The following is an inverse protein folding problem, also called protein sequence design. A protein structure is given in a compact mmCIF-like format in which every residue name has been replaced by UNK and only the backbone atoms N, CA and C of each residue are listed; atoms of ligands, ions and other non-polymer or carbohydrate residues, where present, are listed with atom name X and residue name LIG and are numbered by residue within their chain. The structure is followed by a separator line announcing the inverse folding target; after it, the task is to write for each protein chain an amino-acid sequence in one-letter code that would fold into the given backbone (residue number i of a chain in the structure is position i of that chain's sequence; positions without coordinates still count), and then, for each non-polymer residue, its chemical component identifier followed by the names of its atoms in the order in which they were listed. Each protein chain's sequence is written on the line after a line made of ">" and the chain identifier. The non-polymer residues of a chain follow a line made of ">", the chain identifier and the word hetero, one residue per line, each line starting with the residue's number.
data_IF_601412530968
#
_entry.id   IF_601412530968
#
_cell.length_a   1.000
_cell.length_b   1.000
_cell.length_c   1.000
_cell.angle_alpha   90.00
_cell.angle_beta   90.00
_cell.angle_gamma   90.00
#
_symmetry.space_group_name_H-M   'P 1'
#
loop_
_entity.id
_entity.type
_entity.pdbx_description
1 polymer ?
#
# COMPACT_ATOMS: atom_id res chain seq x y z
N UNK A 1 -15.45 -0.30 -12.71
CA UNK A 1 -14.66 -0.97 -14.32
C UNK A 1 -14.14 -2.22 -14.09
N UNK A 2 -15.00 -3.18 -14.86
CA UNK A 2 -14.61 -4.63 -14.73
C UNK A 2 -13.52 -4.97 -15.00
N UNK A 3 -12.57 -4.90 -13.94
CA UNK A 3 -11.03 -5.19 -14.07
C UNK A 3 -10.50 -6.86 -14.39
N UNK A 4 -11.59 -7.88 -13.80
CA UNK A 4 -11.32 -9.04 -13.96
C UNK A 4 -11.59 -9.34 -15.51
N UNK A 5 -12.06 -8.60 -16.22
CA UNK A 5 -11.76 -9.21 -18.03
C UNK A 5 -10.46 -8.57 -18.66
N UNK A 6 -9.34 -7.93 -17.42
CA UNK A 6 -8.23 -7.64 -18.35
C UNK A 6 -7.50 -8.97 -19.15
N UNK A 7 -7.07 -8.70 -19.83
CA UNK A 7 -6.17 -9.64 -20.75
C UNK A 7 -4.70 -9.44 -20.69
N UNK A 8 -4.05 -10.17 -21.01
CA UNK A 8 -2.16 -10.20 -21.13
C UNK A 8 -1.43 -10.63 -20.16
N UNK A 9 -0.11 -11.15 -20.53
CA UNK A 9 1.32 -11.47 -19.85
C UNK A 9 0.97 -11.12 -18.25
N UNK A 10 0.79 -9.80 -17.71
CA UNK A 10 0.63 -8.93 -16.66
C UNK A 10 -0.88 -9.09 -16.18
N UNK A 11 -1.79 -9.42 -16.91
CA UNK A 11 -3.26 -9.15 -16.49
C UNK A 11 -3.45 -10.01 -14.91
N UNK A 12 -2.82 -11.18 -14.49
CA UNK A 12 -3.24 -11.77 -13.18
C UNK A 12 -2.49 -10.43 -12.28
N UNK A 13 -1.50 -10.21 -12.23
CA UNK A 13 -0.66 -9.66 -11.32
C UNK A 13 -1.44 -8.14 -11.03
N UNK A 14 -2.45 -7.68 -11.67
CA UNK A 14 -3.16 -6.62 -11.95
C UNK A 14 -4.41 -6.79 -11.15
N UNK A 15 -5.12 -7.74 -11.66
CA UNK A 15 -6.20 -9.08 -10.82
C UNK A 15 -6.08 -8.84 -9.62
N UNK A 16 -4.80 -9.64 -9.10
CA UNK A 16 -4.64 -9.96 -8.05
C UNK A 16 -4.11 -8.49 -6.81
N UNK A 17 -3.76 -7.60 -7.30
CA UNK A 17 -3.45 -6.23 -6.66
C UNK A 17 -4.68 -6.13 -6.39
N UNK A 18 -5.74 -5.41 -7.41
CA UNK A 18 -6.78 -4.69 -6.94
C UNK A 18 -7.85 -5.68 -6.36
N UNK A 19 -8.27 -7.01 -6.44
CA UNK A 19 -8.69 -8.04 -5.56
C UNK A 19 -8.35 -7.84 -3.85
N UNK A 20 -6.97 -7.63 -4.01
CA UNK A 20 -6.88 -7.11 -2.38
C UNK A 20 -7.01 -6.08 -2.09
N UNK A 21 -6.83 -5.28 -2.63
CA UNK A 21 -7.07 -3.51 -2.50
C UNK A 21 -8.99 -3.79 -2.01
N UNK A 22 -9.75 -4.24 -2.71
CA UNK A 22 -11.36 -4.74 -2.83
C UNK A 22 -11.45 -4.97 -1.22
N UNK A 23 -10.60 -6.54 -1.01
CA UNK A 23 -10.61 -7.00 0.52
C UNK A 23 -10.56 -6.40 1.79
N UNK A 24 -9.14 -5.10 1.45
CA UNK A 24 -8.84 -4.55 2.23
C UNK A 24 -9.55 -3.14 2.45
N UNK A 25 -10.32 -2.62 1.63
CA UNK A 25 -11.41 -1.76 1.87
C UNK A 25 -12.02 -1.44 3.19
N UNK A 26 -12.59 -2.34 3.98
CA UNK A 26 -13.11 -2.07 4.94
C UNK A 26 -12.24 -1.89 5.95
N UNK A 27 -10.67 -2.44 5.73
CA UNK A 27 -9.86 -2.23 6.72
C UNK A 27 -9.00 -0.67 6.77
N UNK A 28 -8.89 -0.61 5.74
CA UNK A 28 -8.58 0.94 5.48
C UNK A 28 -9.45 1.66 5.65
N UNK A 29 -10.79 1.64 5.68
CA UNK A 29 -11.92 2.78 5.91
C UNK A 29 -11.74 2.60 6.93
N UNK A 30 -11.84 1.37 8.26
CA UNK A 30 -12.20 1.31 9.98
C UNK A 30 -10.27 2.62 10.04
N UNK A 31 -9.00 2.45 9.43
CA UNK A 31 -8.04 3.20 9.63
C UNK A 31 -8.37 4.66 10.03
N UNK A 32 -9.06 5.07 8.51
CA UNK A 32 -9.90 6.33 8.26
C UNK A 32 -11.01 6.52 9.00
N UNK A 33 -11.57 5.81 9.90
CA UNK A 33 -12.54 6.26 10.62
C UNK A 33 -12.28 6.12 12.01
N UNK A 34 -10.79 6.21 12.48
CA UNK A 34 -9.92 6.25 13.74
C UNK A 34 -10.67 8.09 14.24
N UNK A 35 -10.63 8.59 15.41
CA UNK A 35 -11.08 9.25 15.96
C UNK A 35 -9.82 10.08 16.00
N UNK A 36 -8.57 9.70 16.11
CA UNK A 36 -7.67 10.04 15.77
C UNK A 36 -6.52 10.34 14.15
N UNK A 37 -7.44 9.52 13.60
CA UNK A 37 -7.28 9.71 12.02
C UNK A 37 -6.32 11.09 11.22
N UNK A 38 -7.03 12.04 11.54
CA UNK A 38 -6.23 12.98 11.35
C UNK A 38 -5.53 13.97 12.13
N UNK A 39 -5.15 13.29 13.54
CA UNK A 39 -4.21 13.44 14.16
C UNK A 39 -2.84 13.64 13.71
N UNK A 40 -1.95 14.87 13.32
CA UNK A 40 -0.82 14.54 13.20
C UNK A 40 0.46 13.58 14.42
N UNK A 41 1.07 12.91 13.81
CA UNK A 41 2.48 11.72 14.48
C UNK A 41 2.89 12.80 15.25
N UNK A 42 4.14 12.28 16.59
CA UNK A 42 4.89 12.95 16.79
C UNK A 42 6.21 12.98 16.30
N UNK A 43 6.64 12.27 15.14
CA UNK A 43 7.94 12.45 14.26
C UNK A 43 7.64 13.15 12.95
N UNK A 44 8.90 14.08 12.93
CA UNK A 44 9.18 14.51 11.78
C UNK A 44 9.43 13.75 10.32
N UNK A 45 8.84 13.10 9.42
CA UNK A 45 9.08 12.48 8.14
C UNK A 45 10.09 13.24 7.67
N UNK A 46 11.25 12.49 6.65
CA UNK A 46 11.72 12.52 5.74
C UNK A 46 11.97 14.12 4.90
N UNK A 47 10.68 14.76 4.81
CA UNK A 47 10.35 15.75 3.97
C UNK A 47 10.75 16.89 4.75
N UNK A 48 10.28 17.03 6.14
CA UNK A 48 9.79 17.94 6.99
C UNK A 48 8.52 18.20 7.43
N UNK A 49 7.84 17.55 6.84
CA UNK A 49 6.19 17.32 7.39
C UNK A 49 6.17 16.19 8.36
N UNK A 50 4.67 16.60 9.18
CA UNK A 50 4.22 16.05 10.04
C UNK A 50 3.56 14.80 9.51
N UNK A 51 3.74 13.75 9.57
CA UNK A 51 3.14 12.71 8.41
C UNK A 51 1.75 12.45 9.36
N UNK A 52 0.74 12.12 8.94
CA UNK A 52 -0.75 12.05 9.71
C UNK A 52 -0.91 10.85 10.19
N UNK A 53 -1.54 10.58 10.88
CA UNK A 53 -1.47 8.96 11.77
C UNK A 53 -1.92 8.08 11.05
N UNK A 54 -3.43 8.43 10.15
CA UNK A 54 -3.81 7.89 9.01
C UNK A 54 -3.01 7.53 7.43
N UNK A 55 -2.17 8.08 7.02
CA UNK A 55 -1.36 7.93 6.48
C UNK A 55 0.29 6.80 6.33
N UNK A 56 0.84 7.21 7.78
CA UNK A 56 1.34 5.93 8.18
C UNK A 56 0.45 4.32 9.13
N UNK A 57 -0.59 4.71 8.95
CA UNK A 57 -1.18 3.61 9.04
C UNK A 57 -1.67 2.75 7.78
N UNK A 58 -2.25 3.63 7.28
CA UNK A 58 -2.06 3.17 5.66
C UNK A 58 -1.22 2.72 4.57
N UNK A 59 -0.01 3.36 5.12
CA UNK A 59 1.09 2.63 4.38
C UNK A 59 1.62 1.13 5.17
N UNK A 60 1.76 1.04 5.73
CA UNK A 60 1.97 -0.08 6.86
C UNK A 60 0.88 -0.86 6.22
N UNK A 61 -0.13 -0.71 6.31
CA UNK A 61 -1.28 -2.21 6.01
C UNK A 61 -1.22 -2.65 4.18
N UNK A 62 -1.05 -1.76 3.56
CA UNK A 62 -0.45 -1.71 1.92
C UNK A 62 0.62 -2.19 1.88
N UNK A 63 1.79 -1.76 2.27
CA UNK A 63 2.67 -2.56 2.66
C UNK A 63 2.93 -4.25 2.73
N UNK A 64 2.50 -4.62 3.84
CA UNK A 64 2.15 -5.48 4.20
C UNK A 64 1.17 -6.47 3.10
N UNK A 65 0.34 -5.93 2.81
CA UNK A 65 -0.60 -6.40 1.78
C UNK A 65 0.12 -6.87 0.74
N UNK A 66 1.10 -5.82 -0.28
CA UNK A 66 1.55 -6.26 -1.02
C UNK A 66 2.50 -6.71 -1.05
N UNK A 67 3.20 -6.84 0.24
CA UNK A 67 4.17 -7.90 0.61
C UNK A 67 4.22 -9.45 0.78
N UNK A 68 2.32 -9.34 0.96
CA UNK A 68 1.94 -10.76 0.89
C UNK A 68 1.90 -11.61 -0.23
N UNK A 69 2.06 -11.17 -1.50
CA UNK A 69 1.89 -11.61 -3.15
C UNK A 69 3.67 -11.93 -3.14
N UNK A 70 3.67 -13.42 -3.48
CA UNK A 70 5.10 -13.88 -3.62
C UNK A 70 5.35 -13.36 -5.43
N UNK A 71 5.26 -13.14 -5.76
CA UNK A 71 5.26 -12.23 -7.08
C UNK A 71 5.83 -10.89 -7.40
N UNK A 72 5.50 -10.58 -6.00
CA UNK A 72 5.81 -8.72 -5.62
C UNK A 72 6.89 -8.40 -4.92
N UNK A 73 7.92 -8.26 -5.47
CA UNK A 73 9.44 -7.75 -4.89
C UNK A 73 10.09 -6.66 -4.22
N UNK A 74 9.41 -5.65 -4.42
CA UNK A 74 9.49 -4.70 -3.83
C UNK A 74 8.35 -3.53 -3.92
N UNK A 75 8.33 -2.75 -2.33
CA UNK A 75 7.30 -2.13 -2.65
C UNK A 75 7.55 -0.63 -2.00
N UNK A 76 7.20 0.45 -3.04
CA UNK A 76 7.39 2.19 -2.40
C UNK A 76 6.67 2.51 -2.15
N UNK A 77 6.99 3.23 -0.92
CA UNK A 77 5.44 4.45 -0.36
C UNK A 77 5.92 6.07 -0.29
N UNK A 78 5.11 6.89 -1.08
CA UNK A 78 5.03 8.19 -0.60
C UNK A 78 6.12 8.51 0.77
N UNK A 79 5.26 7.64 1.91
CA UNK A 79 5.83 7.94 3.07
C UNK A 79 7.52 7.71 3.77
N UNK A 80 7.79 7.04 2.75
CA UNK A 80 9.15 6.01 2.78
C UNK A 80 10.38 6.52 2.02
N UNK A 81 11.46 6.79 2.44
CA UNK A 81 12.86 6.98 1.89
C UNK A 81 13.33 6.29 1.02
N UNK A 82 12.89 4.62 1.39
CA UNK A 82 13.49 3.23 0.78
C UNK A 82 12.68 2.34 0.84
N UNK A 83 12.61 1.63 -0.36
CA UNK A 83 11.84 0.81 -1.01
C UNK A 83 12.11 -0.50 -0.02
N UNK A 84 10.65 -1.00 0.34
CA UNK A 84 10.96 -2.41 0.78
C UNK A 84 11.15 -3.51 0.06
N UNK A 85 11.81 -4.43 0.33
CA UNK A 85 12.56 -5.76 -0.58
C UNK A 85 12.23 -6.85 -0.26
N UNK A 86 12.21 -8.22 -1.04
CA UNK A 86 12.10 -9.18 -0.60
C UNK A 86 13.30 -9.51 -1.56
N UNK A 87 13.43 -10.87 -1.41
CA UNK A 87 14.74 -11.84 -2.38
C UNK A 87 14.30 -12.19 -3.68
N UNK A 88 12.98 -12.51 -3.38
CA UNK A 88 12.05 -13.22 -4.28
C UNK A 88 10.80 -11.96 -4.69
N UNK A 89 10.75 -12.49 -6.33
CA UNK A 89 9.34 -11.63 -7.12
C UNK A 89 10.16 -11.29 -8.42
N UNK A 90 8.98 -10.85 -9.09
CA UNK A 90 9.22 -10.11 -10.29
C UNK A 90 8.46 -8.47 -10.51
N UNK A 91 7.76 -8.23 -9.94
CA UNK A 91 7.13 -7.28 -9.78
C UNK A 91 7.45 -5.94 -8.50
N UNK A 92 7.41 -4.91 -9.15
CA UNK A 92 7.58 -3.48 -8.21
C UNK A 92 6.17 -2.15 -8.16
N UNK A 93 6.03 -2.53 -6.96
CA UNK A 93 4.88 -1.41 -6.81
C UNK A 93 5.30 -0.43 -6.05
N UNK A 94 4.86 0.86 -6.64
CA UNK A 94 5.28 2.09 -5.95
C UNK A 94 3.26 2.78 -5.87
N UNK A 95 3.38 3.58 -4.72
CA UNK A 95 2.22 3.59 -4.31
C UNK A 95 2.16 5.09 -3.12
N UNK A 96 0.65 5.70 -3.30
CA UNK A 96 0.48 6.79 -2.41
C UNK A 96 -0.41 6.05 -1.04
N UNK A 97 -0.84 6.47 -0.21
CA UNK A 97 -1.39 5.33 0.82
C UNK A 97 -2.48 6.11 1.23
#
# INVERSE_FOLDING_TARGET
>A
MDYKRFKGKHANIVIEIISLLEKGVKKAQEILEKPDAGSYTKLENSSGDTPIKADLALDKFLEETFLSLENVKSVFSEEKETPVTKENGSYLIAYDP
#
